data_IF_036410396091
#
_entry.id   IF_036410396091
#
_cell.length_a   1.000
_cell.length_b   1.000
_cell.length_c   1.000
_cell.angle_alpha   90.00
_cell.angle_beta   90.00
_cell.angle_gamma   90.00
#
_symmetry.space_group_name_H-M   'P 1'
#
loop_
_entity.id
_entity.type
_entity.pdbx_description
1 polymer ?
#
# COMPACT_ATOMS: atom_id res chain seq x y z
N UNK A 1 37.98 57.66 -6.61
CA UNK A 1 37.89 56.21 -6.97
C UNK A 1 37.50 55.69 -6.13
N UNK A 2 36.43 55.01 -6.37
CA UNK A 2 35.57 54.67 -5.19
C UNK A 2 34.78 53.81 -5.11
N UNK A 3 34.82 52.51 -6.00
CA UNK A 3 33.54 51.30 -7.05
C UNK A 3 33.29 50.49 -5.28
N UNK A 4 31.75 50.94 -5.58
CA UNK A 4 31.59 50.09 -4.15
C UNK A 4 30.96 48.84 -4.68
N UNK A 5 31.87 47.66 -4.17
CA UNK A 5 31.33 46.09 -4.63
C UNK A 5 30.13 45.85 -4.61
N UNK A 6 29.24 45.26 -5.53
CA UNK A 6 28.04 44.58 -5.14
C UNK A 6 28.01 43.60 -4.51
N UNK A 7 27.47 43.32 -2.67
CA UNK A 7 27.25 42.33 -2.58
C UNK A 7 26.49 41.43 -3.30
N UNK A 8 27.38 40.15 -4.16
CA UNK A 8 26.58 39.07 -4.87
C UNK A 8 25.80 38.17 -3.45
N UNK A 9 24.79 38.53 -3.58
CA UNK A 9 23.41 37.66 -3.00
C UNK A 9 23.70 36.22 -3.98
N UNK A 10 24.48 35.60 -3.71
CA UNK A 10 24.01 34.12 -3.72
C UNK A 10 22.47 33.55 -3.68
N UNK A 11 21.71 33.52 -4.67
CA UNK A 11 20.24 33.18 -4.82
C UNK A 11 20.48 31.57 -4.48
N UNK A 12 19.92 31.42 -3.08
CA UNK A 12 19.79 29.63 -2.88
C UNK A 12 18.63 29.39 -4.02
N UNK A 13 19.30 28.87 -4.83
CA UNK A 13 18.26 27.65 -5.51
C UNK A 13 17.48 26.59 -4.61
N UNK A 14 16.45 27.47 -3.85
CA UNK A 14 14.67 26.68 -3.24
C UNK A 14 14.84 24.88 -4.41
N UNK A 15 15.38 24.15 -3.74
CA UNK A 15 15.40 22.85 -4.20
C UNK A 15 14.14 22.52 -4.24
N UNK A 16 13.72 22.33 -5.40
CA UNK A 16 11.94 22.16 -5.40
C UNK A 16 11.58 21.13 -4.80
N UNK A 17 10.52 21.97 -3.36
CA UNK A 17 9.80 20.83 -2.80
C UNK A 17 8.46 20.34 -3.81
N UNK A 18 8.87 18.84 -3.41
CA UNK A 18 8.46 18.05 -4.21
C UNK A 18 7.42 18.32 -5.00
N UNK A 19 7.51 18.24 -6.28
CA UNK A 19 6.11 18.50 -7.65
C UNK A 19 4.90 17.68 -6.81
N UNK A 20 3.60 17.70 -6.56
CA UNK A 20 2.80 16.78 -6.28
C UNK A 20 2.35 15.66 -7.58
N UNK A 21 2.96 15.73 -8.46
CA UNK A 21 2.73 15.73 -10.14
C UNK A 21 3.27 14.03 -9.57
N UNK A 22 4.62 14.14 -8.86
CA UNK A 22 5.58 12.45 -8.90
C UNK A 22 4.71 11.68 -7.56
N UNK A 23 3.92 12.26 -6.77
CA UNK A 23 3.81 11.81 -5.92
C UNK A 23 2.38 10.37 -5.97
N UNK A 24 1.50 11.30 -6.96
CA UNK A 24 0.50 10.68 -7.56
C UNK A 24 1.06 9.50 -8.65
N UNK A 25 1.69 9.58 -9.44
CA UNK A 25 2.26 8.45 -10.05
C UNK A 25 2.86 6.96 -9.08
N UNK A 26 3.07 7.98 -8.12
CA UNK A 26 4.01 6.31 -7.15
C UNK A 26 2.76 5.80 -6.50
N UNK A 27 1.63 6.77 -5.81
CA UNK A 27 0.59 5.80 -5.42
C UNK A 27 -0.27 5.25 -6.43
N UNK A 28 -0.21 5.49 -7.86
CA UNK A 28 -0.80 4.75 -8.58
C UNK A 28 0.07 3.53 -8.98
N UNK A 29 1.26 3.57 -9.39
CA UNK A 29 2.03 2.47 -9.27
C UNK A 29 1.78 1.40 -8.01
N UNK A 30 2.09 1.88 -6.42
CA UNK A 30 1.97 1.18 -6.04
C UNK A 30 0.22 0.15 -5.45
N UNK A 31 -0.67 1.49 -5.92
CA UNK A 31 -2.24 0.61 -6.04
C UNK A 31 -2.10 -0.32 -7.07
N UNK A 32 -1.86 -0.22 -8.07
CA UNK A 32 -1.40 -1.28 -9.27
C UNK A 32 -0.74 -2.23 -9.02
N UNK A 33 0.32 -2.08 -8.40
CA UNK A 33 0.86 -3.68 -7.58
C UNK A 33 -0.33 -4.20 -6.86
N UNK A 34 -0.55 -3.95 -6.01
CA UNK A 34 -1.48 -4.09 -4.72
C UNK A 34 -2.20 -4.71 -5.55
N UNK A 35 -3.35 -3.99 -6.86
CA UNK A 35 -4.21 -4.43 -7.22
C UNK A 35 -3.92 -6.14 -8.20
N UNK A 36 -2.30 -6.06 -8.63
CA UNK A 36 -2.06 -7.29 -9.71
C UNK A 36 -2.18 -8.47 -8.26
N UNK A 37 -1.55 -8.12 -6.78
CA UNK A 37 -1.77 -9.02 -5.93
C UNK A 37 -2.92 -9.49 -5.10
N UNK A 38 -3.42 -8.42 -5.09
CA UNK A 38 -5.00 -8.48 -4.74
C UNK A 38 -5.64 -9.83 -5.89
N UNK A 39 -5.65 -9.92 -7.13
CA UNK A 39 -5.87 -10.25 -8.37
C UNK A 39 -5.35 -11.89 -8.53
N UNK A 40 -3.85 -11.86 -8.23
CA UNK A 40 -3.30 -13.25 -8.17
C UNK A 40 -4.04 -14.15 -6.60
N UNK A 41 -4.18 -13.72 -5.86
CA UNK A 41 -4.47 -14.41 -4.01
C UNK A 41 -6.26 -14.29 -4.49
N UNK A 42 -7.19 -13.67 -5.42
CA UNK A 42 -8.12 -13.71 -6.03
C UNK A 42 -8.11 -15.52 -7.00
N UNK A 43 -7.48 -15.45 -7.50
CA UNK A 43 -7.08 -16.53 -8.47
C UNK A 43 -7.06 -17.61 -8.58
N UNK A 44 -5.99 -17.83 -7.05
CA UNK A 44 -5.58 -18.95 -6.38
C UNK A 44 -6.79 -19.12 -5.37
N UNK A 45 -7.33 -18.44 -5.10
CA UNK A 45 -8.74 -18.78 -4.23
C UNK A 45 -9.71 -19.38 -5.19
N UNK A 46 -10.53 -19.02 -6.44
CA UNK A 46 -10.96 -19.52 -7.20
C UNK A 46 -10.77 -20.88 -7.84
N UNK A 47 -9.42 -21.08 -8.40
CA UNK A 47 -9.02 -22.37 -8.17
C UNK A 47 -9.02 -23.36 -7.36
N UNK A 48 -8.56 -23.27 -6.12
CA UNK A 48 -8.82 -23.79 -4.59
C UNK A 48 -10.32 -24.54 -4.28
N UNK A 49 -11.06 -23.39 -4.50
CA UNK A 49 -12.45 -23.68 -4.46
C UNK A 49 -13.14 -24.54 -5.59
N UNK A 50 -12.85 -24.17 -6.76
CA UNK A 50 -13.43 -24.84 -8.07
C UNK A 50 -13.04 -26.08 -8.18
N UNK A 51 -11.56 -26.61 -7.86
CA UNK A 51 -11.09 -28.09 -8.00
C UNK A 51 -11.43 -28.97 -6.47
N UNK A 52 -11.36 -28.32 -5.45
CA UNK A 52 -11.78 -28.75 -4.14
C UNK A 52 -12.74 -29.01 -3.73
N UNK A 53 -14.02 -28.02 -3.73
CA UNK A 53 -15.07 -27.56 -3.85
C UNK A 53 -15.95 -28.33 -4.82
N UNK A 54 -16.03 -28.16 -5.77
CA UNK A 54 -16.39 -28.58 -6.72
C UNK A 54 -17.67 -27.68 -7.32
N UNK A 55 -16.76 -25.83 -6.71
CA UNK A 55 -17.96 -25.10 -7.08
C UNK A 55 -18.11 -24.55 -8.44
N UNK A 56 -19.01 -23.69 -9.01
CA UNK A 56 -19.10 -22.91 -10.38
C UNK A 56 -18.01 -21.86 -10.26
N UNK A 57 -17.30 -21.48 -11.26
CA UNK A 57 -16.41 -20.34 -11.34
C UNK A 57 -17.26 -19.01 -10.31
N UNK A 58 -18.37 -18.68 -11.09
CA UNK A 58 -18.77 -17.61 -10.30
C UNK A 58 -18.81 -17.57 -8.89
N UNK A 59 -18.80 -18.93 -8.14
CA UNK A 59 -19.32 -19.24 -6.54
C UNK A 59 -17.89 -19.56 -6.18
N UNK A 60 -16.96 -19.89 -7.14
CA UNK A 60 -16.06 -19.77 -6.56
C UNK A 60 -15.18 -18.45 -6.84
N UNK A 61 -15.47 -17.21 -7.09
CA UNK A 61 -15.37 -15.88 -7.23
C UNK A 61 -15.78 -15.34 -5.66
N UNK A 62 -16.92 -15.87 -5.82
CA UNK A 62 -17.71 -14.89 -4.54
C UNK A 62 -17.39 -15.75 -3.17
N UNK A 63 -16.67 -16.81 -3.14
CA UNK A 63 -16.03 -17.32 -1.54
C UNK A 63 -14.61 -16.80 -1.32
N UNK A 64 -13.99 -17.44 -2.75
CA UNK A 64 -12.51 -16.55 -2.41
C UNK A 64 -12.58 -15.23 -2.30
N UNK A 65 -13.86 -14.12 -3.00
CA UNK A 65 -13.28 -13.04 -2.66
C UNK A 65 -14.22 -12.34 -1.35
N UNK A 66 -14.89 -12.93 -0.64
CA UNK A 66 -15.51 -12.79 0.81
C UNK A 66 -14.30 -13.15 1.30
N UNK A 67 -13.38 -14.55 1.57
CA UNK A 67 -12.28 -14.56 2.16
C UNK A 67 -11.40 -13.40 2.37
N UNK A 68 -10.71 -13.15 0.79
CA UNK A 68 -9.87 -12.28 0.82
C UNK A 68 -10.39 -10.73 1.77
N UNK A 69 -11.52 -10.26 1.66
CA UNK A 69 -12.18 -9.15 2.02
C UNK A 69 -11.88 -9.32 3.73
N UNK A 70 -11.58 -10.16 4.31
CA UNK A 70 -12.23 -10.76 5.69
C UNK A 70 -13.56 -11.32 5.89
N UNK A 71 -14.04 -11.53 5.64
CA UNK A 71 -15.35 -12.72 5.46
C UNK A 71 -15.47 -13.77 5.24
N UNK A 72 -16.38 -14.80 6.03
CA UNK A 72 -16.25 -15.81 5.50
C UNK A 72 -17.03 -16.46 4.41
N UNK A 73 -16.75 -17.34 4.15
CA UNK A 73 -17.37 -18.38 2.68
C UNK A 73 -19.13 -18.10 3.13
N UNK A 74 -19.33 -17.37 1.68
CA UNK A 74 -20.63 -17.46 1.62
C UNK A 74 -21.53 -18.74 1.25
N UNK A 75 -21.38 -19.28 0.91
CA UNK A 75 -21.83 -21.11 1.01
C UNK A 75 -21.18 -22.14 1.71
N UNK A 76 -21.78 -22.77 2.38
CA UNK A 76 -21.76 -23.81 2.94
C UNK A 76 -20.62 -25.26 2.42
N UNK A 77 -19.57 -25.07 3.13
CA UNK A 77 -18.31 -26.37 2.57
C UNK A 77 -19.00 -27.51 2.45
N UNK A 78 -18.96 -28.46 1.79
CA UNK A 78 -19.50 -29.46 1.82
C UNK A 78 -18.34 -30.82 2.07
N UNK A 79 -17.25 -30.71 1.51
CA UNK A 79 -16.23 -31.23 0.87
C UNK A 79 -15.12 -31.36 2.04
N UNK A 80 -14.88 -32.07 2.95
CA UNK A 80 -13.28 -32.29 3.83
C UNK A 80 -12.29 -31.36 3.22
N UNK A 81 -11.68 -31.58 1.70
CA UNK A 81 -10.43 -31.07 1.59
C UNK A 81 -10.95 -29.78 1.49
N UNK A 82 -11.84 -29.12 0.81
CA UNK A 82 -13.03 -27.60 0.58
C UNK A 82 -12.80 -26.87 1.89
N UNK A 83 -13.17 -27.63 3.07
CA UNK A 83 -13.07 -27.14 4.35
C UNK A 83 -11.22 -26.32 4.97
N UNK A 84 -10.44 -27.73 4.84
CA UNK A 84 -8.82 -27.54 5.08
C UNK A 84 -8.92 -26.04 3.94
N UNK A 85 -9.12 -25.74 2.88
CA UNK A 85 -8.54 -25.20 2.04
C UNK A 85 -8.75 -23.84 2.60
N UNK A 86 -10.26 -24.05 2.32
CA UNK A 86 -11.04 -22.73 3.08
C UNK A 86 -10.22 -21.95 4.07
N UNK A 87 -10.14 -22.95 5.67
CA UNK A 87 -9.16 -22.11 6.41
C UNK A 87 -7.88 -22.05 6.26
N UNK A 88 -6.91 -22.70 5.33
CA UNK A 88 -5.73 -22.21 4.79
C UNK A 88 -5.83 -20.82 3.79
N UNK A 89 -6.50 -21.09 3.24
CA UNK A 89 -6.71 -19.77 2.40
C UNK A 89 -7.28 -18.61 3.10
N UNK A 90 -8.14 -18.60 4.42
CA UNK A 90 -8.63 -17.51 5.14
C UNK A 90 -7.43 -16.81 5.82
N UNK A 91 -6.57 -17.69 6.22
CA UNK A 91 -5.18 -17.55 6.85
C UNK A 91 -4.19 -16.59 6.09
N UNK A 92 -3.99 -17.49 5.16
CA UNK A 92 -3.13 -16.45 3.90
C UNK A 92 -3.42 -15.55 3.10
N UNK A 93 -4.75 -14.95 3.02
CA UNK A 93 -5.63 -14.13 2.33
C UNK A 93 -5.63 -12.85 3.23
N UNK A 94 -6.08 -13.53 5.16
CA UNK A 94 -5.46 -12.56 6.00
C UNK A 94 -4.51 -11.58 5.82
N UNK A 95 -3.33 -12.22 5.90
CA UNK A 95 -1.51 -11.85 5.80
C UNK A 95 -1.71 -11.11 4.41
N UNK A 96 -2.18 -11.93 3.29
CA UNK A 96 -1.88 -10.92 1.63
C UNK A 96 -2.55 -9.34 2.29
N UNK A 97 -4.11 -9.60 2.36
CA UNK A 97 -4.71 -8.19 2.57
C UNK A 97 -3.83 -7.16 3.53
N UNK A 98 -3.16 -7.64 4.58
CA UNK A 98 -2.71 -6.41 5.82
C UNK A 98 -1.54 -6.00 4.76
N UNK A 99 -0.44 -7.19 4.31
CA UNK A 99 0.59 -6.67 3.38
C UNK A 99 0.28 -5.87 1.99
N UNK A 100 -1.04 -6.18 1.55
CA UNK A 100 -1.23 -5.17 0.11
C UNK A 100 -1.31 -3.89 0.53
N UNK A 101 -2.23 -3.85 1.64
CA UNK A 101 -2.75 -2.35 2.51
C UNK A 101 -1.15 -1.41 2.68
N UNK A 102 -0.30 -2.42 3.56
CA UNK A 102 0.97 -2.01 3.73
C UNK A 102 1.33 -1.29 2.55
N UNK A 103 1.46 -1.87 1.48
CA UNK A 103 2.54 -1.18 -0.04
C UNK A 103 1.33 0.01 -0.44
N UNK A 104 0.15 -0.33 -0.31
CA UNK A 104 -0.63 1.21 -0.58
C UNK A 104 -0.14 2.04 -0.12
N UNK A 105 -0.52 2.27 1.31
CA UNK A 105 -0.24 3.18 2.18
C UNK A 105 1.03 3.17 3.03
N UNK A 106 2.61 2.27 2.23
CA UNK A 106 3.83 3.44 2.15
C UNK A 106 4.24 4.64 2.14
N UNK A 107 3.55 5.30 0.73
CA UNK A 107 3.73 6.77 0.57
C UNK A 107 3.50 7.39 1.31
N UNK A 108 2.27 7.14 2.05
CA UNK A 108 1.66 8.51 3.20
C UNK A 108 2.40 7.65 4.36
N UNK A 109 2.98 6.58 4.79
CA UNK A 109 3.80 6.84 5.92
C UNK A 109 5.20 7.34 5.55
N UNK A 110 5.55 6.93 4.67
CA UNK A 110 6.84 7.69 4.83
C UNK A 110 7.02 9.05 4.76
N UNK A 111 5.60 9.92 3.92
CA UNK A 111 5.37 11.33 4.12
C UNK A 111 5.28 11.70 5.29
N UNK A 112 4.43 10.70 6.15
CA UNK A 112 4.39 11.16 7.81
C UNK A 112 5.55 11.28 8.38
N UNK A 113 6.19 10.50 8.70
CA UNK A 113 7.65 10.53 8.83
C UNK A 113 8.08 11.68 8.52
N UNK A 114 8.66 11.82 7.37
CA UNK A 114 9.37 12.87 6.86
C UNK A 114 8.68 14.21 7.37
N UNK A 115 7.06 14.22 7.77
CA UNK A 115 7.14 15.66 8.23
C UNK A 115 7.58 16.17 9.42
N UNK A 116 7.16 14.95 10.85
CA UNK A 116 7.96 14.74 11.95
C UNK A 116 9.04 15.01 11.91
N UNK A 117 9.90 14.49 10.85
CA UNK A 117 11.42 14.79 11.12
C UNK A 117 12.00 16.09 10.89
N UNK A 118 11.08 17.21 9.93
CA UNK A 118 11.27 18.38 9.61
C UNK A 118 11.31 19.56 10.43
N UNK A 119 10.00 18.74 11.18
CA UNK A 119 9.61 19.96 12.38
C UNK A 119 10.18 19.91 13.62
N UNK A 120 11.27 18.50 13.81
CA UNK A 120 11.78 18.61 14.86
C UNK A 120 13.06 19.51 14.73
N UNK A 121 13.79 19.90 13.29
CA UNK A 121 15.33 20.18 12.75
C UNK A 121 14.44 21.62 13.55
N UNK A 122 13.71 21.93 12.64
CA UNK A 122 12.86 23.34 12.69
C UNK A 122 13.10 24.48 13.96
N UNK A 123 12.84 23.53 14.97
CA UNK A 123 12.90 23.85 16.37
C UNK A 123 14.08 24.10 17.26
N UNK A 124 15.00 23.05 17.30
CA UNK A 124 16.47 23.22 17.44
C UNK A 124 17.64 24.39 16.57
N UNK A 125 16.56 24.47 15.15
CA UNK A 125 17.64 25.63 14.84
C UNK A 125 17.53 27.35 15.27
N UNK A 126 15.95 27.51 15.91
CA UNK A 126 15.57 28.82 16.43
C UNK A 126 16.28 29.32 17.82
N UNK A 127 16.42 27.86 18.85
CA UNK A 127 17.28 27.95 19.88
C UNK A 127 18.81 28.20 20.18
N UNK A 128 19.72 27.95 18.54
CA UNK A 128 20.97 28.13 18.25
C UNK A 128 21.29 29.21 18.12
N UNK A 129 20.72 30.00 17.62
CA UNK A 129 21.00 31.18 16.94
C UNK A 129 20.41 32.56 17.83
N UNK A 130 20.34 32.36 19.12
CA UNK A 130 19.82 33.54 19.97
C UNK A 130 20.59 33.66 21.20
#
# INVERSE_FOLDING_TARGET
MTRVQGVHMKKQKKKNILTPANVYQHMLRNAFFGMLMTAAALFIGMLGYHHLEQMSWVDSFMNASMILSGMGPASNLVTIPGKIFAGCYALFSGLAFIAIMVIILSPLIHQFFRKIHLESKTIYSDDSQS
#
